data_IF_370765099325
#
_entry.id   IF_370765099325
#
_cell.length_a   1.000
_cell.length_b   1.000
_cell.length_c   1.000
_cell.angle_alpha   90.00
_cell.angle_beta   90.00
_cell.angle_gamma   90.00
#
_symmetry.space_group_name_H-M   'P 1'
#
loop_
_entity.id
_entity.type
_entity.pdbx_description
1 polymer ?
#
# COMPACT_ATOMS: atom_id res chain seq x y z
N UNK A 1 -26.51 9.06 14.14
CA UNK A 1 -26.97 8.31 12.49
C UNK A 1 -25.89 7.01 12.34
N UNK A 2 -26.19 6.26 11.68
CA UNK A 2 -25.93 4.84 12.12
C UNK A 2 -24.64 4.75 10.46
N UNK A 3 -23.66 3.93 10.97
CA UNK A 3 -22.49 3.72 9.69
C UNK A 3 -23.08 3.18 8.71
N UNK A 4 -24.37 2.11 8.58
CA UNK A 4 -24.97 1.60 7.91
C UNK A 4 -25.90 2.45 6.62
N UNK A 5 -26.74 3.57 7.50
CA UNK A 5 -27.38 4.51 6.80
C UNK A 5 -26.98 5.22 6.12
N UNK A 6 -25.43 5.18 6.41
CA UNK A 6 -24.76 6.37 5.55
C UNK A 6 -24.10 5.71 4.72
N UNK A 7 -23.88 4.72 4.56
CA UNK A 7 -23.31 3.59 3.37
C UNK A 7 -24.21 3.62 2.62
N UNK A 8 -25.55 3.06 2.81
CA UNK A 8 -27.11 3.30 2.15
C UNK A 8 -27.43 4.09 0.85
N UNK A 9 -26.86 5.48 1.54
CA UNK A 9 -27.17 7.10 1.08
C UNK A 9 -26.10 7.28 -0.21
N UNK A 10 -25.10 6.52 0.36
CA UNK A 10 -23.57 6.69 -1.26
C UNK A 10 -23.75 5.72 -1.92
N UNK A 11 -24.21 4.44 -1.73
CA UNK A 11 -24.78 3.66 -2.76
C UNK A 11 -25.69 3.78 -3.74
N UNK A 12 -26.72 4.69 -3.37
CA UNK A 12 -27.68 5.02 -4.03
C UNK A 12 -27.34 6.14 -4.69
N UNK A 13 -26.56 7.03 -4.24
CA UNK A 13 -25.92 8.79 -5.23
C UNK A 13 -26.04 8.76 -6.65
N UNK A 14 -26.48 9.28 -7.86
CA UNK A 14 -26.39 9.36 -8.98
C UNK A 14 -25.01 9.60 -9.30
N UNK A 15 -24.20 9.82 -8.63
CA UNK A 15 -22.25 10.00 -8.92
C UNK A 15 -21.72 8.57 -8.80
N UNK A 16 -22.41 7.49 -7.86
CA UNK A 16 -21.74 6.56 -7.57
C UNK A 16 -22.33 5.41 -9.42
N UNK A 17 -23.41 5.59 -10.20
CA UNK A 17 -23.58 5.63 -10.85
C UNK A 17 -23.24 5.57 -12.29
N UNK A 18 -22.26 7.02 -12.42
CA UNK A 18 -21.57 7.45 -13.72
C UNK A 18 -20.41 7.20 -13.37
N UNK A 19 -19.64 7.10 -12.07
CA UNK A 19 -18.82 6.22 -11.84
C UNK A 19 -18.97 5.07 -11.98
N UNK A 20 -18.09 4.42 -13.57
CA UNK A 20 -18.16 2.76 -13.09
C UNK A 20 -17.63 2.37 -11.97
N UNK A 21 -18.42 1.73 -10.55
CA UNK A 21 -17.81 1.54 -9.68
C UNK A 21 -18.59 0.02 -9.21
N UNK A 22 -17.76 -0.35 -10.12
CA UNK A 22 -17.75 -1.97 -9.62
C UNK A 22 -17.72 -2.33 -8.17
N UNK A 23 -19.16 -3.18 -7.95
CA UNK A 23 -19.41 -3.02 -6.40
C UNK A 23 -17.79 -3.51 -6.02
N UNK A 24 -17.19 -3.60 -5.05
CA UNK A 24 -16.28 -5.02 -4.38
C UNK A 24 -17.42 -5.34 -3.28
N UNK A 25 -17.36 -6.78 -4.18
CA UNK A 25 -17.94 -7.59 -3.19
C UNK A 25 -17.11 -7.66 -2.18
N UNK A 26 -18.08 -7.94 -1.06
CA UNK A 26 -17.64 -7.87 0.39
C UNK A 26 -16.35 -8.73 0.65
N UNK A 27 -15.13 -7.62 0.27
CA UNK A 27 -13.66 -8.16 0.94
C UNK A 27 -13.90 -7.72 2.63
N UNK A 28 -14.54 -8.24 3.25
CA UNK A 28 -13.97 -8.56 4.49
C UNK A 28 -12.18 -8.33 4.79
N UNK A 29 -12.12 -7.32 5.95
CA UNK A 29 -10.98 -7.20 6.82
C UNK A 29 -10.40 -8.41 7.20
N UNK A 30 -10.35 -9.14 6.86
CA UNK A 30 -9.78 -10.91 7.60
C UNK A 30 -8.34 -9.88 7.39
N UNK A 31 -7.70 -9.53 8.08
CA UNK A 31 -6.02 -9.74 8.38
C UNK A 31 -5.85 -11.20 8.26
N UNK A 32 -5.84 -11.94 7.04
CA UNK A 32 -5.07 -12.98 6.92
C UNK A 32 -3.72 -12.71 6.69
N UNK A 33 -3.23 -12.69 7.51
CA UNK A 33 -2.04 -13.39 7.93
C UNK A 33 -1.89 -14.38 7.24
N UNK A 34 -1.46 -14.24 6.05
CA UNK A 34 -0.60 -15.71 5.27
C UNK A 34 0.77 -16.44 6.57
N UNK A 35 0.39 -17.29 6.77
CA UNK A 35 1.18 -17.89 7.57
C UNK A 35 1.74 -18.91 6.68
N UNK A 36 2.82 -18.71 5.89
CA UNK A 36 2.97 -19.68 5.13
C UNK A 36 4.56 -19.13 4.27
N UNK A 37 5.88 -19.57 4.67
CA UNK A 37 6.91 -19.30 3.87
C UNK A 37 7.38 -18.29 3.45
N UNK A 38 8.05 -17.29 3.77
CA UNK A 38 9.21 -16.87 3.26
C UNK A 38 10.26 -16.04 4.63
N UNK A 39 11.32 -17.26 5.06
CA UNK A 39 11.78 -17.45 7.02
C UNK A 39 12.46 -16.19 6.02
N UNK A 40 12.85 -15.20 7.05
CA UNK A 40 13.41 -14.09 6.81
C UNK A 40 12.93 -12.87 5.86
N UNK A 41 11.48 -12.46 5.58
CA UNK A 41 11.27 -11.18 5.42
C UNK A 41 10.67 -10.22 6.75
N UNK A 42 11.32 -10.06 7.20
CA UNK A 42 10.74 -9.24 8.32
C UNK A 42 9.51 -7.77 7.67
N UNK A 43 8.88 -7.69 7.81
CA UNK A 43 8.01 -6.86 7.54
C UNK A 43 7.95 -5.49 8.61
N UNK A 44 8.83 -4.27 8.46
CA UNK A 44 9.03 -3.14 9.08
C UNK A 44 8.55 -2.25 8.65
N UNK A 45 7.53 -1.43 9.22
CA UNK A 45 7.10 -0.33 9.00
C UNK A 45 7.78 0.91 9.33
N UNK A 46 8.31 1.96 8.26
CA UNK A 46 8.95 2.98 8.17
C UNK A 46 8.25 4.33 8.15
N UNK A 47 8.76 5.38 8.91
CA UNK A 47 8.28 6.76 8.39
C UNK A 47 9.59 7.21 7.74
N UNK A 48 8.65 7.62 6.58
CA UNK A 48 9.80 8.13 5.72
C UNK A 48 8.69 10.13 5.57
N UNK A 49 10.33 11.04 5.61
CA UNK A 49 9.70 12.18 5.36
C UNK A 49 9.48 12.35 4.24
N UNK A 50 8.35 13.29 3.99
CA UNK A 50 7.40 13.43 3.14
C UNK A 50 8.10 13.58 1.56
N UNK A 51 9.21 14.22 1.41
CA UNK A 51 9.93 14.58 0.21
C UNK A 51 10.60 12.76 -0.32
N UNK A 52 11.19 12.33 0.40
CA UNK A 52 11.51 11.14 0.79
C UNK A 52 10.49 10.23 0.14
N UNK A 53 9.16 10.20 0.75
CA UNK A 53 7.93 9.47 0.16
C UNK A 53 7.17 9.84 -1.01
N UNK A 54 7.10 10.84 -1.68
CA UNK A 54 6.91 11.19 -2.88
C UNK A 54 7.76 11.12 -3.53
N UNK A 55 9.61 10.95 -3.86
CA UNK A 55 10.34 10.53 -4.31
C UNK A 55 10.25 9.11 -4.91
N UNK A 56 9.75 7.91 -3.35
CA UNK A 56 9.97 6.78 -3.52
C UNK A 56 8.31 5.88 -4.97
N UNK A 57 7.30 7.20 -4.42
CA UNK A 57 5.85 6.80 -5.21
C UNK A 57 6.39 7.66 -6.90
N UNK A 58 7.27 8.42 -7.14
CA UNK A 58 7.37 8.76 -8.36
C UNK A 58 8.58 7.98 -8.85
N UNK A 59 9.11 7.46 -8.11
CA UNK A 59 10.56 6.41 -8.93
C UNK A 59 9.59 4.44 -9.02
N UNK A 60 8.49 4.26 -8.15
CA UNK A 60 8.17 3.19 -8.26
C UNK A 60 7.12 3.68 -9.47
N UNK A 61 6.21 4.39 -9.91
CA UNK A 61 5.79 4.45 -10.80
C UNK A 61 6.21 4.61 -12.12
N UNK A 62 7.55 5.51 -11.99
CA UNK A 62 8.11 5.58 -13.65
C UNK A 62 8.59 3.78 -13.75
N UNK A 63 9.16 3.16 -12.73
CA UNK A 63 9.89 1.92 -12.92
C UNK A 63 8.65 0.76 -13.17
N UNK A 64 7.56 0.84 -13.27
CA UNK A 64 6.84 -0.20 -12.57
C UNK A 64 6.74 -1.05 -11.86
N UNK A 65 7.42 -0.86 -10.71
CA UNK A 65 7.49 -1.10 -9.55
C UNK A 65 7.00 -0.92 -8.38
N UNK A 66 6.86 -1.65 -6.67
CA UNK A 66 6.40 -1.71 -5.93
C UNK A 66 7.60 -0.19 -5.00
N UNK A 67 6.54 0.46 -4.31
CA UNK A 67 7.36 1.49 -3.39
C UNK A 67 8.33 0.58 -2.45
N UNK A 68 7.46 -0.70 -1.86
CA UNK A 68 8.83 -1.17 -1.03
C UNK A 68 10.20 -1.42 -1.85
N UNK A 69 9.89 -2.18 -3.32
CA UNK A 69 11.15 -2.45 -3.64
C UNK A 69 11.87 -1.25 -3.91
N UNK A 70 11.34 -0.07 -4.00
CA UNK A 70 11.92 0.92 -4.52
C UNK A 70 13.13 1.22 -2.85
N UNK A 71 12.33 1.22 -1.90
CA UNK A 71 12.89 1.73 -0.35
C UNK A 71 13.95 0.09 -0.28
N UNK A 72 13.80 -0.97 -0.58
CA UNK A 72 14.46 -1.65 -0.73
C UNK A 72 16.00 -1.38 -1.27
N UNK A 73 15.90 -1.45 -2.55
CA UNK A 73 16.95 -1.34 -3.13
C UNK A 73 18.18 -0.32 -2.81
N UNK A 74 17.29 1.14 -2.38
CA UNK A 74 18.10 2.29 -1.49
C UNK A 74 18.40 1.60 -0.65
N UNK A 75 18.18 1.00 0.35
CA UNK A 75 18.91 0.49 1.84
C UNK A 75 19.71 -0.67 1.24
N UNK A 76 19.56 -1.55 0.49
CA UNK A 76 20.84 -2.37 -0.06
C UNK A 76 22.17 -1.62 -0.60
N UNK A 77 21.74 -0.91 -1.17
CA UNK A 77 22.93 0.25 -1.82
C UNK A 77 23.40 0.87 -0.35
N UNK A 78 22.63 1.76 0.34
CA UNK A 78 23.05 2.22 1.46
C UNK A 78 24.25 0.94 2.16
N UNK A 79 24.13 0.02 2.37
CA UNK A 79 24.54 -1.07 3.49
C UNK A 79 25.97 -1.28 2.74
N UNK A 80 25.74 -1.26 1.01
CA UNK A 80 26.94 -1.83 0.35
C UNK A 80 28.02 -0.94 0.46
N UNK A 81 27.23 0.45 0.84
CA UNK A 81 28.36 1.31 -0.09
C UNK A 81 29.00 1.68 1.87
N UNK A 82 28.27 1.15 3.29
CA UNK A 82 28.51 1.94 4.49
C UNK A 82 28.38 0.50 5.05
N UNK A 83 29.03 -0.30 4.74
CA UNK A 83 29.06 -1.88 5.41
C UNK A 83 29.32 -1.47 7.03
N UNK A 84 28.49 -2.15 8.29
CA UNK A 84 28.53 -2.27 9.51
C UNK A 84 29.42 -3.38 9.42
N UNK A 85 30.92 -2.90 10.52
CA UNK A 85 31.81 -3.47 10.81
C UNK A 85 31.33 -4.82 12.33
#
# INVERSE_FOLDING_TARGET
>A
MNLNEREQKRANSPVSAMIGVNKPEKAEKEKKQKKGEKEGLIQRGYYLTPGVAAQVKINAAMTGRRDYQVVQEALELYFKNNPTE
#
